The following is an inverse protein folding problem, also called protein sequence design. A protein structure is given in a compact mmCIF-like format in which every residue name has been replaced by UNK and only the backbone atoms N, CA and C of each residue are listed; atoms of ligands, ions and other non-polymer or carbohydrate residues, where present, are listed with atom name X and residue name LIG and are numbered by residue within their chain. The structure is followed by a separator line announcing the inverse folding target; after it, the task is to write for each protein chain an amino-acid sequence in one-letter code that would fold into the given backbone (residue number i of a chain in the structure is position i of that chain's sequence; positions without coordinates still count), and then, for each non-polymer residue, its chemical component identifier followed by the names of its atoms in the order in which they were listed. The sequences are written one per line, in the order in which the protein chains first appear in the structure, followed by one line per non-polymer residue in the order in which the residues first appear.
data_IF_243891955276
#
_entry.id   IF_243891955276
#
_cell.length_a   1.000
_cell.length_b   1.000
_cell.length_c   1.000
_cell.angle_alpha   90.00
_cell.angle_beta   90.00
_cell.angle_gamma   90.00
#
_symmetry.space_group_name_H-M   'P 1'
#
loop_
_entity.id
_entity.type
_entity.pdbx_description
1 polymer ?
#
# COMPACT_ATOMS: atom_id res chain seq x y z
N UNK A 1 34.34 44.03 42.17
CA UNK A 1 34.62 43.88 43.87
C UNK A 1 33.58 42.62 44.22
N UNK A 2 35.06 41.50 44.48
CA UNK A 2 34.88 40.87 45.83
C UNK A 2 33.65 40.12 46.41
N UNK A 3 33.23 39.53 46.94
CA UNK A 3 34.34 38.07 47.43
C UNK A 3 33.25 36.96 47.56
N UNK A 4 33.48 35.81 47.15
CA UNK A 4 34.17 34.53 48.44
C UNK A 4 33.34 34.40 49.35
N UNK A 5 32.96 33.09 49.19
CA UNK A 5 33.48 32.09 50.01
C UNK A 5 32.74 30.93 50.94
N UNK A 6 31.94 30.28 50.88
CA UNK A 6 32.59 29.05 51.83
C UNK A 6 31.74 28.04 51.95
N UNK A 7 32.47 26.78 51.91
CA UNK A 7 32.19 25.26 52.54
C UNK A 7 31.32 24.92 53.48
N UNK A 8 30.62 24.12 53.79
CA UNK A 8 30.13 23.81 54.90
C UNK A 8 29.44 22.26 54.92
N UNK A 9 30.09 21.11 55.10
CA UNK A 9 30.13 20.20 55.00
C UNK A 9 28.75 19.45 56.50
N UNK A 10 28.62 18.29 56.45
CA UNK A 10 28.11 16.84 56.94
C UNK A 10 26.33 16.63 57.64
N UNK A 11 25.95 15.98 57.56
CA UNK A 11 24.69 15.23 58.26
C UNK A 11 24.44 14.32 57.35
N UNK A 12 24.56 13.21 57.82
CA UNK A 12 23.93 12.03 57.58
C UNK A 12 22.33 12.05 58.32
N UNK A 13 21.58 11.60 57.85
CA UNK A 13 19.75 10.38 58.24
C UNK A 13 19.50 10.23 57.60
N UNK A 14 19.64 8.40 57.58
CA UNK A 14 18.53 7.91 57.07
C UNK A 14 17.65 7.37 57.01
N UNK A 15 16.61 8.01 56.38
CA UNK A 15 15.12 7.62 56.48
C UNK A 15 14.60 6.41 55.76
N UNK A 16 14.40 5.72 56.62
CA UNK A 16 13.58 4.08 55.84
C UNK A 16 12.20 4.65 54.93
N UNK A 17 12.40 4.18 53.86
CA UNK A 17 10.82 4.09 53.24
C UNK A 17 10.58 3.39 52.90
N UNK A 18 9.33 2.69 53.13
CA UNK A 18 8.67 1.99 52.96
C UNK A 18 8.22 1.10 51.55
N UNK A 19 8.24 0.32 51.17
CA UNK A 19 8.23 -0.35 49.72
C UNK A 19 6.73 -0.46 49.62
N UNK A 20 6.21 0.43 49.05
CA UNK A 20 4.65 0.32 48.16
C UNK A 20 4.70 -0.93 47.49
N UNK A 21 4.12 -2.43 47.84
CA UNK A 21 4.45 -3.16 46.83
C UNK A 21 2.93 -2.87 45.90
N UNK A 22 3.81 -2.23 44.41
CA UNK A 22 2.58 -2.47 43.31
C UNK A 22 2.18 -3.86 42.74
N UNK A 23 0.95 -3.89 43.23
CA UNK A 23 0.40 -5.30 42.77
C UNK A 23 0.19 -5.13 41.00
N UNK A 24 0.83 -6.04 40.66
CA UNK A 24 1.15 -6.43 39.18
C UNK A 24 -0.28 -7.17 38.68
N UNK A 25 -0.83 -6.21 37.87
CA UNK A 25 -1.90 -6.52 36.90
C UNK A 25 -1.32 -8.22 36.60
N UNK A 26 -2.31 -9.54 36.68
CA UNK A 26 -1.50 -10.60 36.54
C UNK A 26 -2.98 -10.43 35.32
N UNK A 27 -1.97 -9.94 34.05
CA UNK A 27 -2.59 -10.10 32.53
C UNK A 27 -2.51 -11.66 32.60
N UNK A 28 -3.65 -12.32 32.43
CA UNK A 28 -3.92 -13.35 32.20
C UNK A 28 -3.81 -13.64 30.36
N UNK A 29 -2.61 -13.67 29.89
CA UNK A 29 -2.25 -13.93 28.80
C UNK A 29 -2.65 -15.37 28.73
N UNK A 30 -3.62 -15.41 27.68
CA UNK A 30 -4.21 -16.63 27.15
C UNK A 30 -3.23 -17.45 26.48
N UNK A 31 -2.40 -18.43 27.10
CA UNK A 31 -1.34 -19.07 26.29
C UNK A 31 -1.79 -19.68 25.09
N UNK A 32 -1.57 -18.76 23.42
CA UNK A 32 -1.55 -19.64 22.41
C UNK A 32 -1.11 -20.86 22.34
N UNK A 33 -2.12 -21.95 21.60
CA UNK A 33 -1.60 -23.55 21.94
C UNK A 33 -0.93 -23.63 20.68
N UNK A 34 0.44 -24.46 21.30
CA UNK A 34 1.28 -24.45 20.47
C UNK A 34 0.94 -25.40 19.12
N UNK A 35 0.63 -25.20 18.20
CA UNK A 35 -0.03 -25.55 17.25
C UNK A 35 0.99 -26.92 16.06
N UNK A 36 0.91 -28.12 16.56
CA UNK A 36 1.94 -28.97 15.30
C UNK A 36 1.29 -29.07 14.37
N UNK A 37 2.17 -29.16 13.03
CA UNK A 37 1.92 -29.18 11.76
C UNK A 37 2.46 -30.50 11.40
N UNK A 38 1.61 -31.55 10.92
CA UNK A 38 2.23 -32.88 10.30
C UNK A 38 2.33 -32.38 8.90
N UNK A 39 3.61 -32.65 9.25
CA UNK A 39 3.96 -32.32 7.11
C UNK A 39 4.17 -33.65 6.83
N UNK A 40 4.29 -34.53 7.25
CA UNK A 40 4.06 -35.85 6.10
C UNK A 40 2.41 -36.12 5.01
N UNK A 41 3.40 -36.19 4.28
CA UNK A 41 2.19 -36.00 2.90
C UNK A 41 1.14 -34.99 3.04
N UNK A 42 1.28 -33.76 3.29
CA UNK A 42 0.65 -32.60 2.95
C UNK A 42 -0.24 -32.72 2.21
N UNK A 43 0.79 -33.01 1.18
CA UNK A 43 0.08 -32.04 0.05
C UNK A 43 -0.93 -33.26 -1.03
N UNK A 44 -1.32 -34.32 -0.37
CA UNK A 44 -2.45 -35.53 -0.04
C UNK A 44 -3.53 -34.88 0.35
N UNK A 45 -3.36 -34.18 1.34
CA UNK A 45 -4.73 -33.30 2.24
C UNK A 45 -4.86 -31.76 1.81
N UNK A 46 -4.45 -31.31 0.82
CA UNK A 46 -5.15 -29.97 0.13
C UNK A 46 -6.25 -30.58 -0.26
N UNK A 47 -7.41 -29.53 -0.16
CA UNK A 47 -8.58 -29.13 -0.11
C UNK A 47 -9.03 -27.94 -1.08
N UNK A 48 -9.55 -28.19 -2.41
CA UNK A 48 -10.51 -26.60 -3.17
C UNK A 48 -11.66 -26.34 -2.18
N UNK A 49 -11.11 -25.37 -1.59
CA UNK A 49 -12.02 -24.04 -1.11
C UNK A 49 -13.01 -23.45 -1.99
N UNK A 50 -12.80 -22.99 -3.23
CA UNK A 50 -13.61 -21.77 -4.15
C UNK A 50 -13.58 -22.88 -5.76
N UNK A 51 -14.76 -22.73 -6.25
CA UNK A 51 -14.58 -23.39 -7.37
C UNK A 51 -15.09 -22.68 -8.35
N UNK A 52 -15.02 -21.19 -8.01
CA UNK A 52 -15.38 -20.06 -8.92
C UNK A 52 -14.62 -20.03 -10.84
N UNK A 53 -15.76 -19.54 -11.81
CA UNK A 53 -15.70 -18.97 -12.43
C UNK A 53 -14.34 -18.22 -12.46
N UNK A 54 -13.31 -17.58 -12.53
CA UNK A 54 -12.63 -16.84 -12.64
C UNK A 54 -10.63 -17.15 -12.16
N UNK A 55 -10.33 -15.43 -11.73
CA UNK A 55 -9.00 -15.83 -10.91
C UNK A 55 -9.28 -14.97 -9.70
N UNK A 56 -9.11 -15.79 -8.47
CA UNK A 56 -9.00 -15.68 -7.17
C UNK A 56 -7.87 -14.63 -6.88
N UNK A 57 -7.69 -14.06 -6.00
CA UNK A 57 -6.64 -12.44 -5.51
C UNK A 57 -6.73 -12.98 -4.04
N UNK A 58 -6.51 -11.75 -3.82
CA UNK A 58 -6.15 -11.46 -2.42
C UNK A 58 -7.28 -12.00 -1.62
N UNK A 59 -6.60 -12.39 -0.28
CA UNK A 59 -7.40 -12.88 1.04
C UNK A 59 -6.97 -12.80 2.20
N UNK A 60 -8.06 -12.51 2.77
CA UNK A 60 -7.93 -12.62 4.37
C UNK A 60 -8.96 -13.53 5.40
N UNK A 61 -8.25 -13.85 6.41
CA UNK A 61 -9.01 -14.50 7.19
C UNK A 61 -9.64 -13.70 7.85
N UNK A 62 -10.81 -14.14 8.48
CA UNK A 62 -11.63 -13.65 9.66
C UNK A 62 -10.94 -13.74 10.81
N UNK A 63 -11.16 -13.26 11.61
CA UNK A 63 -10.31 -13.24 13.58
C UNK A 63 -10.43 -14.68 13.91
N UNK A 64 -11.92 -15.35 13.68
CA UNK A 64 -12.01 -16.70 13.90
C UNK A 64 -11.47 -17.59 13.42
N UNK A 65 -10.70 -17.63 11.99
CA UNK A 65 -10.65 -18.10 10.64
C UNK A 65 -10.92 -19.14 10.35
N UNK A 66 -12.80 -18.92 10.45
CA UNK A 66 -14.30 -19.64 9.87
C UNK A 66 -14.37 -18.81 8.40
N UNK A 67 -14.03 -17.72 8.32
CA UNK A 67 -14.79 -16.91 6.82
C UNK A 67 -13.40 -16.81 6.49
N UNK A 68 -13.41 -16.80 5.11
CA UNK A 68 -12.25 -16.26 4.25
C UNK A 68 -13.13 -15.23 3.10
N UNK A 69 -12.36 -14.15 3.21
CA UNK A 69 -12.80 -12.81 2.51
C UNK A 69 -11.96 -12.67 1.34
N UNK A 70 -12.24 -12.69 0.07
CA UNK A 70 -11.54 -12.97 -1.29
C UNK A 70 -11.74 -11.94 -2.58
N UNK A 71 -10.87 -11.62 -2.90
CA UNK A 71 -11.14 -11.25 -4.75
C UNK A 71 -11.37 -12.13 -5.70
N UNK A 72 -12.55 -11.90 -6.16
CA UNK A 72 -12.28 -12.58 -7.94
C UNK A 72 -12.58 -11.64 -8.78
N UNK A 73 -11.84 -11.99 -9.94
CA UNK A 73 -11.85 -11.28 -11.33
C UNK A 73 -12.89 -11.46 -12.01
N UNK A 74 -13.89 -10.71 -13.16
CA UNK A 74 -14.46 -11.48 -14.34
C UNK A 74 -14.13 -12.73 -14.77
N UNK A 75 -14.60 -13.73 -15.53
CA UNK A 75 -14.47 -14.77 -16.07
C UNK A 75 -13.96 -14.07 -17.64
N UNK A 76 -13.52 -14.75 -17.83
CA UNK A 76 -12.60 -14.44 -19.57
C UNK A 76 -11.67 -13.08 -19.43
N UNK A 77 -11.44 -12.36 -18.70
CA UNK A 77 -10.81 -11.14 -18.52
C UNK A 77 -9.36 -11.52 -18.38
N UNK A 78 -8.70 -10.58 -19.10
CA UNK A 78 -7.25 -10.51 -18.77
C UNK A 78 -6.99 -9.83 -17.24
N UNK A 79 -5.55 -10.89 -16.45
CA UNK A 79 -5.25 -10.60 -15.03
C UNK A 79 -5.18 -9.24 -14.75
N UNK A 80 -5.18 -8.32 -15.40
CA UNK A 80 -4.85 -7.15 -15.28
C UNK A 80 -5.89 -6.24 -15.25
N UNK A 81 -7.45 -7.00 -15.41
CA UNK A 81 -8.97 -6.15 -15.49
C UNK A 81 -8.44 -5.86 -13.60
N UNK A 82 -9.19 -4.70 -13.62
CA UNK A 82 -9.75 -4.30 -12.35
C UNK A 82 -10.75 -4.40 -11.96
N UNK A 83 -11.69 -5.42 -12.88
CA UNK A 83 -13.37 -5.59 -12.23
C UNK A 83 -13.18 -6.92 -11.72
N UNK A 84 -13.44 -6.35 -10.31
CA UNK A 84 -13.31 -7.40 -9.36
C UNK A 84 -14.06 -7.47 -8.22
N UNK A 85 -14.44 -8.31 -7.51
CA UNK A 85 -15.67 -8.42 -7.00
C UNK A 85 -14.77 -9.18 -5.14
N UNK A 86 -15.77 -8.98 -4.03
CA UNK A 86 -15.61 -9.51 -2.87
C UNK A 86 -16.20 -10.47 -2.78
N UNK A 87 -15.76 -11.72 -2.34
CA UNK A 87 -16.79 -12.63 -1.82
C UNK A 87 -16.55 -13.09 -0.37
N UNK A 88 -16.79 -14.08 0.68
CA UNK A 88 -16.56 -14.37 1.32
C UNK A 88 -16.62 -16.26 1.19
N UNK A 89 -16.19 -16.91 2.12
CA UNK A 89 -16.36 -18.12 1.73
C UNK A 89 -16.19 -19.26 3.38
N UNK A 90 -16.67 -19.71 4.25
CA UNK A 90 -16.22 -20.78 4.96
C UNK A 90 -14.78 -21.52 4.60
N UNK A 91 -14.32 -21.61 5.28
CA UNK A 91 -13.11 -22.14 5.15
C UNK A 91 -13.16 -24.32 4.59
N UNK A 92 -14.21 -24.53 4.66
CA UNK A 92 -14.86 -25.74 4.46
C UNK A 92 -15.40 -25.42 2.51
N UNK A 93 -15.45 -24.75 2.38
CA UNK A 93 -16.11 -24.22 0.92
C UNK A 93 -17.21 -24.00 1.02
N UNK A 94 -18.28 -23.88 1.87
CA UNK A 94 -19.77 -23.85 1.93
C UNK A 94 -20.01 -22.16 2.43
N UNK A 95 -21.15 -21.81 2.52
CA UNK A 95 -21.68 -20.48 2.69
C UNK A 95 -20.53 -19.00 1.69
N UNK A 96 -20.57 -19.55 0.51
CA UNK A 96 -19.90 -18.91 -0.55
C UNK A 96 -21.07 -17.64 -0.82
N UNK A 97 -20.63 -16.66 -0.19
CA UNK A 97 -21.23 -14.82 -0.65
C UNK A 97 -20.74 -13.90 -1.55
N UNK A 98 -21.54 -13.18 -2.06
CA UNK A 98 -20.77 -12.24 -2.72
C UNK A 98 -21.01 -10.97 -2.16
N UNK A 99 -20.00 -10.07 -1.23
CA UNK A 99 -19.95 -9.09 -0.38
C UNK A 99 -20.26 -7.78 -1.26
N UNK A 100 -19.00 -7.62 -2.08
CA UNK A 100 -19.08 -6.54 -2.62
C UNK A 100 -19.33 -6.95 -4.31
N UNK A 101 -20.20 -6.53 -5.32
CA UNK A 101 -20.28 -7.01 -6.52
C UNK A 101 -20.66 -5.86 -7.55
N UNK A 102 -20.19 -4.87 -7.45
CA UNK A 102 -20.75 -3.57 -8.35
C UNK A 102 -18.94 -3.22 -9.33
N UNK A 103 -18.18 -4.94 -9.57
CA UNK A 103 -17.00 -4.26 -10.43
C UNK A 103 -16.37 -3.12 -10.09
N UNK A 104 -16.14 -2.51 -8.59
CA UNK A 104 -15.16 -1.60 -8.06
C UNK A 104 -13.64 -1.89 -7.85
N UNK A 105 -13.57 -3.15 -8.43
CA UNK A 105 -12.41 -4.00 -7.77
C UNK A 105 -11.04 -3.62 -6.80
N UNK A 106 -11.81 -4.42 -5.78
CA UNK A 106 -11.27 -4.06 -3.95
C UNK A 106 -9.82 -5.18 -4.32
N UNK A 107 -9.15 -4.79 -3.71
CA UNK A 107 -7.83 -4.53 -3.15
C UNK A 107 -7.10 -4.23 -2.26
N UNK A 108 -6.17 -4.87 -1.93
CA UNK A 108 -5.73 -4.47 -0.67
C UNK A 108 -6.03 -4.80 0.80
N UNK A 109 -6.72 -6.23 0.72
CA UNK A 109 -7.60 -6.63 2.11
C UNK A 109 -6.71 -6.69 3.24
N UNK A 110 -7.67 -6.06 4.15
CA UNK A 110 -7.08 -6.04 5.32
C UNK A 110 -8.26 -6.15 6.61
N UNK A 111 -7.65 -7.10 7.81
CA UNK A 111 -8.39 -7.43 8.44
C UNK A 111 -7.87 -6.73 9.85
N UNK A 112 -9.01 -5.77 10.62
CA UNK A 112 -8.82 -5.22 11.56
C UNK A 112 -7.95 -6.35 12.96
N UNK A 113 -7.15 -5.36 13.65
CA UNK A 113 -6.82 -6.11 14.67
C UNK A 113 -8.13 -6.66 15.95
N UNK A 114 -9.37 -6.15 15.97
CA UNK A 114 -10.58 -6.25 16.59
C UNK A 114 -11.02 -7.26 15.87
N UNK A 115 -10.96 -7.64 15.00
CA UNK A 115 -11.64 -8.20 13.63
C UNK A 115 -13.38 -8.02 13.72
N UNK A 116 -13.41 -6.75 13.73
CA UNK A 116 -14.93 -6.50 13.22
C UNK A 116 -15.16 -5.88 12.11
N UNK A 117 -14.01 -5.77 11.17
CA UNK A 117 -13.83 -5.02 9.62
C UNK A 117 -13.10 -5.64 8.88
N UNK A 118 -13.39 -5.65 7.55
CA UNK A 118 -12.03 -5.76 6.52
C UNK A 118 -12.44 -4.66 6.05
N UNK A 119 -11.16 -4.20 5.64
CA UNK A 119 -10.91 -3.32 4.53
C UNK A 119 -10.70 -3.64 3.44
N UNK A 120 -10.98 -2.64 2.42
CA UNK A 120 -10.06 -2.95 1.02
C UNK A 120 -10.28 -1.25 0.31
N UNK A 121 -9.66 -1.09 -0.48
CA UNK A 121 -9.20 -0.02 -1.80
C UNK A 121 -10.19 -0.47 -2.72
N UNK A 122 -10.38 0.16 -3.52
CA UNK A 122 -11.90 0.08 -4.55
C UNK A 122 -11.11 1.45 -5.70
N UNK A 123 -11.79 1.13 -6.76
CA UNK A 123 -11.29 1.86 -7.95
C UNK A 123 -11.46 3.46 -7.77
N UNK A 124 -10.68 4.53 -7.92
CA UNK A 124 -10.45 5.79 -7.55
C UNK A 124 -9.80 6.44 -6.25
N UNK A 125 -9.15 5.11 -5.78
CA UNK A 125 -8.44 5.31 -4.25
C UNK A 125 -9.01 4.78 -3.47
N UNK A 126 -11.03 4.96 -2.96
CA UNK A 126 -12.18 5.06 -2.61
C UNK A 126 -11.92 3.69 -1.51
N UNK A 127 -11.97 4.80 -0.06
CA UNK A 127 -11.88 3.12 0.94
C UNK A 127 -13.15 2.50 1.35
N UNK A 128 -13.63 0.86 1.40
CA UNK A 128 -14.22 0.63 1.53
C UNK A 128 -13.68 -0.69 2.96
N UNK A 129 -15.12 -0.63 3.79
CA UNK A 129 -15.16 -1.51 5.15
C UNK A 129 -16.15 -2.63 5.05
N UNK A 130 -16.25 -3.42 5.14
CA UNK A 130 -16.92 -4.84 5.49
C UNK A 130 -17.12 -4.76 6.70
N UNK A 131 -18.42 -4.93 7.48
CA UNK A 131 -18.62 -4.94 9.05
C UNK A 131 -18.89 -6.60 9.09
N UNK A 132 -17.58 -7.35 9.72
CA UNK A 132 -17.53 -8.81 9.33
C UNK A 132 -19.11 -9.58 9.90
N UNK A 133 -19.91 -9.07 11.31
CA UNK A 133 -20.69 -9.74 11.58
C UNK A 133 -21.87 -9.47 10.82
N UNK A 134 -22.29 -9.00 9.71
CA UNK A 134 -23.60 -8.76 9.30
C UNK A 134 -23.10 -8.07 7.46
N UNK A 135 -21.70 -8.34 7.14
CA UNK A 135 -21.53 -7.78 5.62
C UNK A 135 -22.07 -6.72 5.10
N UNK A 136 -21.97 -5.78 5.70
CA UNK A 136 -22.83 -4.64 6.23
C UNK A 136 -21.09 -3.46 5.05
N UNK A 137 -21.32 -3.11 4.09
CA UNK A 137 -20.37 -1.97 3.48
C UNK A 137 -20.83 -1.16 3.71
N UNK A 138 -19.55 -0.30 3.93
CA UNK A 138 -19.63 0.73 4.20
C UNK A 138 -18.23 1.58 3.23
N UNK A 139 -18.78 2.73 2.77
CA UNK A 139 -17.59 4.40 2.02
C UNK A 139 -17.16 4.60 3.06
N UNK A 140 -16.13 4.96 3.12
CA UNK A 140 -15.22 5.71 4.32
C UNK A 140 -14.74 7.05 3.35
N UNK A 141 -15.30 7.99 3.95
CA UNK A 141 -14.90 9.65 3.09
C UNK A 141 -13.38 9.74 3.96
N UNK A 142 -12.89 9.64 2.88
CA UNK A 142 -11.22 10.90 3.55
C UNK A 142 -10.65 11.30 2.28
N UNK A 143 -10.94 12.61 2.82
CA UNK A 143 -10.23 13.99 2.10
C UNK A 143 -9.22 14.49 2.48
N UNK A 144 -7.97 14.33 2.61
CA UNK A 144 -6.77 15.43 2.48
C UNK A 144 -6.29 16.65 1.49
N UNK A 145 -5.74 17.64 1.99
CA UNK A 145 -4.77 18.63 1.04
C UNK A 145 -3.40 18.74 1.10
N UNK A 146 -2.73 18.62 -0.37
CA UNK A 146 -2.11 18.13 -0.07
C UNK A 146 -0.64 19.17 -1.06
N UNK A 147 -0.19 19.79 -0.86
CA UNK A 147 0.40 20.53 -1.61
C UNK A 147 1.97 20.63 -1.92
N UNK A 148 1.87 20.09 -3.71
CA UNK A 148 2.90 19.44 -4.52
C UNK A 148 3.89 20.53 -4.92
N UNK A 149 4.87 20.45 -4.69
CA UNK A 149 6.16 21.59 -5.50
C UNK A 149 6.66 20.47 -6.48
N UNK A 150 5.79 20.84 -8.08
CA UNK A 150 5.76 20.38 -9.17
C UNK A 150 7.45 19.79 -9.83
N UNK A 151 8.38 21.13 -9.63
CA UNK A 151 9.94 20.88 -10.07
C UNK A 151 10.33 19.72 -9.00
N UNK A 152 10.42 19.64 -7.92
CA UNK A 152 10.41 18.68 -7.13
C UNK A 152 10.16 17.28 -7.03
N UNK A 153 8.52 17.36 -7.83
CA UNK A 153 7.86 16.17 -7.93
C UNK A 153 8.33 15.76 -9.57
N UNK A 154 8.92 16.12 -10.52
CA UNK A 154 9.39 15.91 -11.81
C UNK A 154 10.48 15.54 -11.60
N UNK A 155 10.97 15.81 -10.53
CA UNK A 155 12.93 15.31 -10.99
C UNK A 155 12.62 13.88 -10.09
N UNK A 156 11.65 13.75 -8.73
CA UNK A 156 11.55 12.37 -8.36
C UNK A 156 11.28 11.15 -9.36
N UNK A 157 9.70 11.72 -10.40
CA UNK A 157 9.23 10.67 -10.67
C UNK A 157 10.62 10.48 -12.25
N UNK A 158 11.06 11.58 -12.45
CA UNK A 158 12.16 10.94 -13.57
C UNK A 158 13.27 10.00 -13.05
N UNK A 159 13.94 10.41 -11.31
CA UNK A 159 14.53 10.21 -10.94
C UNK A 159 14.58 8.31 -10.99
N UNK A 160 12.99 8.22 -10.20
CA UNK A 160 12.35 6.84 -10.00
C UNK A 160 12.25 5.64 -11.16
N UNK A 161 11.60 6.66 -12.44
CA UNK A 161 11.21 5.95 -13.69
C UNK A 161 13.13 5.75 -14.05
N UNK A 162 14.01 6.22 -13.83
CA UNK A 162 15.53 6.29 -14.14
C UNK A 162 15.97 4.85 -13.81
N UNK A 163 16.00 5.17 -12.24
CA UNK A 163 15.91 3.58 -11.36
C UNK A 163 15.60 2.29 -11.55
N UNK A 164 14.11 2.76 -12.39
CA UNK A 164 13.18 1.45 -12.46
C UNK A 164 13.76 0.41 -13.52
N UNK A 165 14.16 1.42 -14.53
CA UNK A 165 14.93 0.73 -15.62
C UNK A 165 16.36 0.48 -14.99
N UNK A 166 17.22 1.00 -14.60
CA UNK A 166 18.19 0.66 -14.37
C UNK A 166 18.45 -0.28 -14.03
N UNK A 167 17.02 -1.14 -12.86
CA UNK A 167 17.12 -2.20 -12.54
C UNK A 167 16.59 -3.67 -13.27
N UNK A 168 15.79 -3.27 -14.36
CA UNK A 168 14.85 -4.11 -14.43
C UNK A 168 14.87 -3.88 -16.29
N UNK A 169 15.94 -3.32 -16.86
CA UNK A 169 16.36 -3.26 -18.15
C UNK A 169 16.83 -4.71 -18.37
N UNK A 170 16.30 -5.31 -19.71
CA UNK A 170 16.72 -6.83 -20.20
C UNK A 170 18.36 -7.31 -20.54
N UNK A 171 18.89 -6.05 -21.26
CA UNK A 171 20.44 -5.83 -21.12
C UNK A 171 20.97 -4.87 -20.36
N UNK A 172 21.99 -5.55 -19.60
CA UNK A 172 22.65 -4.85 -18.50
C UNK A 172 23.65 -3.79 -18.85
N UNK A 173 23.71 -3.89 -20.23
CA UNK A 173 24.73 -2.92 -21.25
C UNK A 173 24.45 -1.85 -21.47
N UNK A 174 22.52 -1.78 -21.89
CA UNK A 174 22.00 -0.79 -22.49
C UNK A 174 22.38 -0.75 -23.56
N UNK A 175 22.48 -1.75 -25.08
CA UNK A 175 23.06 -1.92 -25.77
C UNK A 175 24.30 -0.94 -26.60
N UNK A 176 25.06 -1.00 -25.57
CA UNK A 176 26.26 -0.07 -25.44
C UNK A 176 26.06 1.36 -25.12
N UNK A 177 24.77 1.70 -24.56
CA UNK A 177 24.83 3.27 -24.34
C UNK A 177 25.37 3.75 -22.73
N UNK A 178 25.70 5.39 -22.66
CA UNK A 178 25.87 5.28 -21.58
C UNK A 178 24.39 5.40 -20.76
N UNK A 179 23.93 4.67 -19.95
CA UNK A 179 22.71 5.03 -19.44
C UNK A 179 22.59 5.83 -18.46
N UNK A 180 23.73 6.45 -17.63
CA UNK A 180 24.00 7.08 -16.63
C UNK A 180 23.87 8.83 -17.16
N UNK A 181 25.03 8.57 -18.15
CA UNK A 181 25.28 10.34 -19.09
C UNK A 181 23.80 10.35 -19.42
N UNK A 182 23.32 9.71 -20.20
CA UNK A 182 21.73 9.64 -20.64
C UNK A 182 20.50 10.54 -19.42
N UNK A 183 20.64 9.72 -17.99
CA UNK A 183 20.06 10.38 -17.37
C UNK A 183 20.67 12.02 -17.05
N UNK A 184 21.52 12.39 -16.63
CA UNK A 184 22.51 13.63 -16.60
C UNK A 184 22.10 14.47 -17.56
N UNK A 185 21.71 14.30 -19.15
CA UNK A 185 21.62 14.88 -20.04
C UNK A 185 19.85 15.17 -20.45
N UNK A 186 19.32 14.04 -19.58
CA UNK A 186 17.52 14.98 -20.26
C UNK A 186 17.07 15.57 -18.83
N UNK A 187 18.00 14.95 -17.20
CA UNK A 187 16.86 15.28 -15.86
C UNK A 187 16.82 17.02 -16.40
N UNK A 188 17.90 17.90 -16.86
CA UNK A 188 17.52 19.32 -16.95
C UNK A 188 16.41 19.54 -17.82
N UNK A 189 15.89 19.28 -18.21
CA UNK A 189 14.94 19.24 -19.52
C UNK A 189 14.14 18.95 -19.01
N UNK A 190 13.86 17.45 -17.89
CA UNK A 190 12.24 17.63 -17.72
C UNK A 190 12.35 17.55 -16.19
N UNK A 191 13.01 18.59 -15.72
CA UNK A 191 12.90 20.14 -14.85
C UNK A 191 12.10 20.84 -15.19
N UNK A 192 12.37 21.64 -16.68
CA UNK A 192 12.06 22.65 -16.82
C UNK A 192 10.98 22.41 -17.65
N UNK A 193 9.97 21.13 -17.32
CA UNK A 193 9.00 20.69 -18.43
C UNK A 193 7.60 21.57 -18.07
N UNK A 194 6.72 22.02 -18.46
CA UNK A 194 5.78 23.12 -17.98
C UNK A 194 4.10 21.94 -17.75
N UNK A 195 4.47 21.21 -18.62
CA UNK A 195 3.49 20.36 -18.44
C UNK A 195 3.85 18.88 -18.40
N UNK A 196 2.46 17.81 -17.85
CA UNK A 196 2.88 16.61 -18.16
C UNK A 196 3.56 15.80 -19.35
N UNK A 197 2.94 16.33 -20.60
CA UNK A 197 2.93 16.22 -21.75
C UNK A 197 4.46 16.35 -21.91
N UNK A 198 5.01 17.41 -21.69
CA UNK A 198 6.37 18.13 -21.96
C UNK A 198 7.05 16.97 -21.24
N UNK A 199 7.10 16.59 -19.66
CA UNK A 199 7.43 16.03 -19.10
C UNK A 199 7.87 14.21 -19.91
N UNK A 200 6.69 13.94 -20.21
CA UNK A 200 6.37 12.50 -21.25
C UNK A 200 7.00 12.54 -22.31
N UNK A 201 7.36 13.75 -22.91
CA UNK A 201 8.26 14.02 -24.24
C UNK A 201 9.80 13.80 -23.97
N UNK A 202 9.89 14.59 -22.83
CA UNK A 202 11.65 14.55 -22.72
C UNK A 202 11.77 12.80 -21.98
N UNK A 203 11.13 12.66 -21.52
CA UNK A 203 11.68 11.66 -21.13
C UNK A 203 11.44 10.15 -22.41
N UNK A 204 10.45 10.25 -22.72
CA UNK A 204 10.30 9.31 -24.53
C UNK A 204 11.58 9.55 -25.12
N UNK A 205 11.75 10.90 -25.24
CA UNK A 205 13.21 11.10 -26.08
C UNK A 205 14.29 10.06 -25.22
N UNK A 206 14.79 10.33 -24.09
CA UNK A 206 15.70 9.61 -23.28
C UNK A 206 15.44 8.32 -23.79
N UNK A 207 14.00 7.69 -23.66
CA UNK A 207 14.19 6.06 -23.72
C UNK A 207 14.26 5.74 -25.63
N UNK A 208 14.40 6.59 -26.50
CA UNK A 208 14.41 6.24 -27.90
C UNK A 208 15.70 6.31 -28.16
N UNK A 209 16.55 6.82 -26.95
CA UNK A 209 18.04 6.51 -26.98
C UNK A 209 18.94 5.14 -26.88
N UNK A 210 17.77 3.71 -26.35
CA UNK A 210 18.40 2.74 -26.22
C UNK A 210 17.57 1.80 -26.89
N UNK A 211 17.21 2.30 -27.65
CA UNK A 211 17.04 1.67 -29.38
C UNK A 211 16.29 0.13 -28.89
N UNK A 212 15.38 0.12 -28.28
CA UNK A 212 14.51 -1.05 -27.72
C UNK A 212 13.13 -0.23 -28.36
N UNK A 213 12.46 -1.49 -28.81
CA UNK A 213 11.15 -1.52 -29.45
C UNK A 213 9.97 -1.36 -27.80
N UNK A 214 8.85 -0.81 -28.16
CA UNK A 214 7.93 -1.00 -27.31
C UNK A 214 8.04 -0.51 -25.87
N UNK A 215 9.46 0.73 -26.03
CA UNK A 215 9.45 1.44 -24.29
C UNK A 215 8.66 2.89 -24.66
N UNK A 216 8.14 3.26 -23.24
CA UNK A 216 7.59 4.70 -23.91
C UNK A 216 6.90 5.06 -22.33
N UNK A 217 6.58 5.95 -21.90
CA UNK A 217 5.68 6.53 -20.33
C UNK A 217 5.05 6.24 -21.31
N UNK A 218 3.60 6.28 -20.53
CA UNK A 218 1.69 6.67 -21.56
C UNK A 218 1.31 6.47 -19.71
N UNK A 219 0.19 7.35 -20.24
CA UNK A 219 -0.94 7.08 -19.26
C UNK A 219 -0.93 7.86 -17.92
N UNK A 220 -0.22 9.13 -18.40
CA UNK A 220 0.07 10.28 -17.33
C UNK A 220 -1.32 10.71 -17.09
N UNK A 221 -2.21 10.29 -15.93
CA UNK A 221 -3.47 10.75 -15.94
C UNK A 221 -3.35 12.12 -15.43
N UNK A 222 -3.63 12.76 -16.09
CA UNK A 222 -4.02 14.43 -16.16
C UNK A 222 -5.07 14.16 -14.86
N UNK A 223 -4.71 15.50 -14.27
CA UNK A 223 -5.81 15.65 -13.33
C UNK A 223 -6.61 16.01 -13.36
N UNK A 224 -8.00 15.71 -12.89
CA UNK A 224 -9.29 16.45 -13.73
C UNK A 224 -9.09 17.91 -13.18
N UNK A 225 -8.87 18.47 -14.19
CA UNK A 225 -8.92 20.52 -14.27
C UNK A 225 -9.49 20.65 -13.30
N UNK A 226 -9.54 21.07 -11.81
CA UNK A 226 -10.42 21.76 -10.98
C UNK A 226 -10.91 22.68 -12.45
N UNK A 227 -12.15 23.35 -12.17
CA UNK A 227 -12.60 23.59 -13.02
C UNK A 227 -12.17 24.98 -12.25
N UNK A 228 -11.32 25.95 -13.07
CA UNK A 228 -11.00 27.54 -12.69
C UNK A 228 -12.50 28.09 -12.47
N UNK A 229 -13.14 28.72 -11.48
CA UNK A 229 -14.42 29.61 -11.45
C UNK A 229 -13.60 31.14 -12.80
N UNK A 230 -14.73 31.50 -13.47
CA UNK A 230 -14.06 32.42 -14.18
C UNK A 230 -14.41 33.39 -13.28
N UNK A 231 -13.35 34.12 -12.70
CA UNK A 231 -13.79 35.29 -12.09
C UNK A 231 -13.41 36.44 -13.40
N UNK A 232 -14.89 36.63 -13.02
CA UNK A 232 -14.91 38.25 -14.15
C UNK A 232 -14.47 39.52 -13.60
N UNK A 233 -13.49 39.64 -13.96
CA UNK A 233 -13.15 40.86 -13.67
C UNK A 233 -14.43 42.00 -14.18
N UNK A 234 -14.62 42.88 -12.53
CA UNK A 234 -15.96 43.48 -12.89
C UNK A 234 -14.91 44.93 -13.28
#
# INVERSE_FOLDING_TARGET
NKKSGKEGESGDEVASEESDEEKGDDETGESVAEVEIDFDRIYLRLKQVTRMPGNEGEFVFDKDGEMIYFTIGSPGRMNYSNDRNLYKVRWDGEELEEVIGDDSGPRSLQLVESGDHVYCLTKGGLIRRVVTKDDKVEKLAVSSRIQIESTGEQEQIYHDAWRALNRGFYDPGFHGRDFAGLRDKYLPLARQASTKEDFQYTFNLMLGQLNASHMGMRNIDNPKETQSQKTGLV
#
